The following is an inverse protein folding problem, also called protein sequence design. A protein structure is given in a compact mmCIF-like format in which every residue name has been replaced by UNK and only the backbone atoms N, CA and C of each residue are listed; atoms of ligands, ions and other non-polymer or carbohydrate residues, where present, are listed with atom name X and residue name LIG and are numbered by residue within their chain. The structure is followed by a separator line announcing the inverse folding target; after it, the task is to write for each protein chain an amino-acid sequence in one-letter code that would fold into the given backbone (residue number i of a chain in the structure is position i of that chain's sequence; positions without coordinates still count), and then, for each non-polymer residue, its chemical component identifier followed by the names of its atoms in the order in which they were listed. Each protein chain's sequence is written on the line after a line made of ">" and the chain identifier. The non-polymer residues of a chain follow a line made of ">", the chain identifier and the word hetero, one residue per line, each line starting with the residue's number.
data_IF_429313672181
#
_entry.id   IF_429313672181
#
_cell.length_a   1.000
_cell.length_b   1.000
_cell.length_c   1.000
_cell.angle_alpha   90.00
_cell.angle_beta   90.00
_cell.angle_gamma   90.00
#
_symmetry.space_group_name_H-M   'P 1'
#
loop_
_entity.id
_entity.type
_entity.pdbx_description
1 polymer ?
#
# COMPACT_ATOMS: atom_id res chain seq x y z
N UNK A 1 -10.03 19.19 -12.88
CA UNK A 1 -8.71 19.04 -12.12
C UNK A 1 -8.82 18.75 -10.98
N UNK A 2 -8.87 19.71 -10.37
CA UNK A 2 -8.87 19.17 -8.83
C UNK A 2 -9.57 17.87 -8.23
N UNK A 3 -10.98 17.47 -8.66
CA UNK A 3 -11.91 16.53 -8.31
C UNK A 3 -11.34 15.21 -9.07
N UNK A 4 -10.84 14.97 -9.67
CA UNK A 4 -10.33 13.54 -9.98
C UNK A 4 -8.85 13.36 -9.53
N UNK A 5 -7.98 14.20 -8.94
CA UNK A 5 -7.17 13.78 -8.01
C UNK A 5 -8.00 13.57 -6.78
N UNK A 6 -8.42 14.45 -5.77
CA UNK A 6 -9.04 14.12 -5.05
C UNK A 6 -9.96 12.84 -5.15
N UNK A 7 -11.36 13.13 -5.86
CA UNK A 7 -11.94 11.73 -5.97
C UNK A 7 -10.85 10.63 -5.88
N UNK A 8 -10.21 10.47 -6.60
CA UNK A 8 -9.08 8.96 -6.57
C UNK A 8 -8.56 9.14 -5.28
N UNK A 9 -7.77 9.44 -4.67
CA UNK A 9 -7.17 9.91 -3.12
C UNK A 9 -7.67 9.30 -2.45
N UNK A 10 -9.38 10.13 -2.25
CA UNK A 10 -10.25 9.32 -1.20
C UNK A 10 -10.75 8.17 -1.27
N UNK A 11 -11.05 7.56 -2.21
CA UNK A 11 -11.51 5.85 -2.81
C UNK A 11 -10.05 5.17 -2.37
N UNK A 12 -9.20 5.42 -3.29
CA UNK A 12 -7.78 4.44 -2.30
C UNK A 12 -7.27 4.43 -0.87
N UNK A 13 -7.82 5.70 -0.09
CA UNK A 13 -7.85 5.90 1.52
C UNK A 13 -8.69 4.54 1.89
N UNK A 14 -9.99 4.54 1.45
CA UNK A 14 -11.03 4.16 1.71
C UNK A 14 -11.02 2.69 1.36
N UNK A 15 -10.40 2.43 0.30
CA UNK A 15 -10.31 0.98 -0.30
C UNK A 15 -9.04 0.53 0.22
N UNK A 16 -8.39 0.77 1.12
CA UNK A 16 -6.83 0.64 1.88
C UNK A 16 -7.48 0.32 2.91
N UNK A 17 -8.00 0.96 3.75
CA UNK A 17 -8.80 0.78 5.22
C UNK A 17 -9.69 -0.27 5.10
N UNK A 18 -10.59 -0.46 3.99
CA UNK A 18 -11.43 -1.37 4.01
C UNK A 18 -11.23 -3.32 4.05
N UNK A 19 -9.55 -2.87 3.17
CA UNK A 19 -8.79 -3.98 2.98
C UNK A 19 -8.05 -4.15 4.29
N UNK A 20 -7.82 -3.42 4.68
CA UNK A 20 -6.58 -3.51 5.92
C UNK A 20 -7.91 -4.52 7.06
N UNK A 21 -8.99 -3.67 7.52
CA UNK A 21 -10.07 -4.13 8.36
C UNK A 21 -10.49 -6.00 8.00
N UNK A 22 -10.21 -6.18 6.30
CA UNK A 22 -10.88 -7.09 6.01
C UNK A 22 -9.46 -8.07 6.41
N UNK A 23 -8.52 -7.88 6.70
CA UNK A 23 -7.14 -8.19 7.21
C UNK A 23 -6.29 -8.68 6.00
N UNK A 24 -6.04 -8.27 4.80
CA UNK A 24 -5.67 -8.25 3.57
C UNK A 24 -4.19 -8.25 3.88
N UNK A 25 -3.83 -6.93 3.83
CA UNK A 25 -2.36 -6.96 4.26
C UNK A 25 -1.70 -7.41 5.34
N UNK A 26 -2.54 -7.78 7.01
CA UNK A 26 -1.73 -8.49 7.83
C UNK A 26 -1.46 -10.37 7.26
N UNK A 27 -2.44 -10.65 6.53
CA UNK A 27 -2.31 -11.87 5.72
C UNK A 27 -1.17 -11.91 4.54
N UNK A 28 -1.39 -11.00 3.67
CA UNK A 28 -0.04 -11.20 2.94
C UNK A 28 1.49 -10.42 3.52
N UNK A 29 1.16 -9.83 5.06
CA UNK A 29 2.36 -10.10 5.39
C UNK A 29 2.76 -11.42 6.00
N UNK A 30 1.89 -12.02 6.65
CA UNK A 30 2.77 -13.41 7.29
C UNK A 30 2.66 -14.40 6.39
N UNK A 31 2.61 -14.21 4.62
CA UNK A 31 2.80 -15.14 4.17
C UNK A 31 4.15 -14.77 3.59
N UNK A 32 4.37 -13.32 3.50
CA UNK A 32 6.03 -12.82 3.16
C UNK A 32 6.66 -13.33 3.84
N UNK A 33 6.32 -13.27 5.27
CA UNK A 33 7.56 -13.72 6.49
C UNK A 33 7.87 -15.18 6.66
N UNK A 34 6.52 -16.08 6.11
CA UNK A 34 7.20 -17.52 5.87
C UNK A 34 7.61 -17.71 5.17
N UNK A 35 7.57 -17.13 4.27
CA UNK A 35 8.04 -17.37 2.39
C UNK A 35 10.05 -16.84 3.25
N UNK A 36 10.40 -16.56 4.04
CA UNK A 36 11.10 -16.26 4.68
C UNK A 36 12.23 -17.37 5.13
N UNK A 37 11.09 -18.16 5.44
CA UNK A 37 11.78 -19.66 5.73
C UNK A 37 12.81 -19.65 6.79
N UNK A 38 12.74 -18.86 7.92
CA UNK A 38 13.24 -18.78 9.24
C UNK A 38 14.61 -18.37 8.68
N UNK A 39 15.30 -17.19 7.90
CA UNK A 39 16.18 -16.55 7.36
C UNK A 39 15.93 -15.09 7.60
N UNK A 40 16.50 -14.59 8.46
CA UNK A 40 16.00 -12.94 9.02
C UNK A 40 16.62 -12.26 8.14
N UNK A 41 17.34 -12.10 6.89
CA UNK A 41 18.13 -11.75 5.84
C UNK A 41 16.48 -11.63 4.18
N UNK A 42 16.37 -13.01 4.32
CA UNK A 42 15.06 -13.14 3.58
C UNK A 42 13.87 -12.59 3.66
N UNK A 43 13.95 -12.61 4.77
CA UNK A 43 12.53 -11.94 5.67
C UNK A 43 12.53 -10.21 5.75
N UNK A 44 14.24 -10.07 6.01
CA UNK A 44 13.93 -8.38 5.65
C UNK A 44 13.60 -8.25 4.10
N UNK A 45 14.45 -8.51 3.36
CA UNK A 45 14.12 -8.47 1.59
C UNK A 45 12.38 -8.41 1.37
N UNK A 46 12.01 -9.27 2.01
CA UNK A 46 10.50 -9.42 1.42
C UNK A 46 9.52 -8.63 2.05
N UNK A 47 9.90 -8.33 3.03
CA UNK A 47 8.72 -7.65 3.95
C UNK A 47 9.30 -5.93 3.22
N UNK A 48 10.55 -5.44 2.93
CA UNK A 48 10.73 -4.57 2.13
C UNK A 48 9.79 -4.30 0.66
N UNK A 49 10.11 -5.59 -0.19
CA UNK A 49 9.45 -5.79 -1.41
C UNK A 49 7.90 -5.76 -1.50
N UNK A 50 7.33 -6.25 -0.19
CA UNK A 50 6.45 -6.25 0.28
C UNK A 50 5.71 -5.00 0.43
N UNK A 51 6.37 -4.21 1.20
CA UNK A 51 6.52 -2.11 1.48
C UNK A 51 6.19 -1.79 -0.22
N UNK A 52 7.03 -2.05 -1.10
CA UNK A 52 7.40 -1.41 -2.19
C UNK A 52 5.90 -1.87 -3.14
N UNK A 53 5.27 -3.15 -2.85
CA UNK A 53 4.30 -3.59 -3.82
C UNK A 53 2.94 -2.51 -3.14
N UNK A 54 2.41 -2.89 -1.64
CA UNK A 54 1.99 -2.17 -1.36
C UNK A 54 1.73 -0.79 -1.85
N UNK A 55 3.00 0.15 -2.00
CA UNK A 55 3.05 1.29 -2.07
C UNK A 55 2.62 1.61 -3.60
N UNK A 56 2.71 0.86 -4.60
CA UNK A 56 2.86 1.20 -5.84
C UNK A 56 1.31 1.01 -5.85
N UNK A 57 0.66 0.78 -5.09
CA UNK A 57 -0.90 0.35 -5.52
C UNK A 57 -1.56 1.02 -4.71
N UNK A 58 -1.64 1.38 -3.54
CA UNK A 58 -2.52 2.12 -2.67
C UNK A 58 -1.69 3.34 -2.14
N UNK A 59 -0.57 4.02 -2.77
CA UNK A 59 -0.42 5.36 -1.90
C UNK A 59 0.75 5.40 -0.89
N UNK A 60 1.50 5.92 -0.97
CA UNK A 60 2.54 6.13 -0.08
C UNK A 60 2.30 6.05 1.41
N UNK A 61 0.93 6.97 1.99
CA UNK A 61 0.59 7.28 2.97
C UNK A 61 -0.11 6.04 3.40
N UNK A 62 -0.98 5.41 2.80
CA UNK A 62 -1.55 4.20 3.38
C UNK A 62 -0.47 2.91 3.62
N UNK A 63 0.39 2.82 2.59
CA UNK A 63 1.52 1.73 2.66
C UNK A 63 1.79 2.12 4.40
N UNK A 64 2.95 3.09 4.59
CA UNK A 64 3.39 3.71 5.80
C UNK A 64 2.13 3.60 7.11
N UNK A 65 1.20 3.62 7.22
CA UNK A 65 0.39 3.78 8.12
C UNK A 65 0.12 2.31 8.29
N UNK A 66 -0.78 1.58 7.49
CA UNK A 66 -0.98 0.04 7.40
C UNK A 66 0.46 -0.97 7.48
N UNK A 67 1.47 -1.37 6.78
CA UNK A 67 2.57 -2.00 6.96
C UNK A 67 3.85 -1.79 8.62
N UNK A 68 3.61 -0.68 8.55
CA UNK A 68 4.21 0.15 9.81
C UNK A 68 3.75 -0.86 11.02
N UNK A 69 2.27 -0.72 11.50
CA UNK A 69 1.68 -1.81 12.61
C UNK A 69 1.51 -3.13 12.65
N UNK A 70 1.34 -3.49 10.81
CA UNK A 70 1.60 -4.70 10.78
C UNK A 70 2.86 -5.46 11.27
N UNK A 71 4.14 -5.09 10.54
CA UNK A 71 5.57 -5.49 10.42
C UNK A 71 5.88 -5.30 12.06
N UNK A 72 5.65 -4.11 12.61
CA UNK A 72 6.14 -4.19 13.87
C UNK A 72 5.65 -5.32 15.45
N UNK A 73 4.18 -5.53 14.95
CA UNK A 73 3.60 -6.58 15.59
C UNK A 73 4.19 -7.75 15.97
N UNK A 74 4.33 -8.53 13.98
CA UNK A 74 5.39 -9.57 13.58
C UNK A 74 6.50 -9.84 14.14
N UNK A 75 7.31 -8.51 14.14
CA UNK A 75 8.78 -8.42 14.83
C UNK A 75 8.93 -8.59 16.46
N UNK A 76 7.45 -7.81 16.84
CA UNK A 76 7.44 -8.51 18.27
C UNK A 76 7.13 -9.63 18.71
N UNK A 77 6.32 -10.23 17.72
CA UNK A 77 5.73 -11.87 17.98
C UNK A 77 7.01 -12.71 17.71
N UNK A 78 8.01 -11.68 17.11
CA UNK A 78 9.51 -13.13 17.07
C UNK A 78 10.17 -12.59 17.85
N UNK A 79 9.97 -11.56 18.68
CA UNK A 79 10.46 -11.55 20.21
C UNK A 79 12.36 -10.12 19.27
N UNK A 80 12.02 -10.02 18.54
CA UNK A 80 13.72 -9.23 17.47
C UNK A 80 13.77 -8.15 18.57
N UNK A 81 14.72 -7.97 18.46
CA UNK A 81 15.80 -6.72 19.03
C UNK A 81 15.48 -5.27 18.84
N UNK A 82 15.66 -4.14 19.85
CA UNK A 82 14.91 -3.12 19.13
C UNK A 82 15.56 -2.28 17.59
N UNK A 83 17.10 -2.56 17.89
CA UNK A 83 18.04 -2.36 16.73
C UNK A 83 17.26 -2.84 15.44
N UNK A 84 17.27 -4.10 15.24
CA UNK A 84 16.37 -5.14 14.02
C UNK A 84 14.92 -4.01 14.05
N UNK A 85 14.19 -4.58 14.91
CA UNK A 85 13.04 -3.77 14.93
C UNK A 85 12.98 -2.28 14.33
N UNK A 86 13.83 -1.28 14.54
CA UNK A 86 14.18 0.02 14.13
C UNK A 86 14.73 -0.39 12.57
N UNK A 87 15.58 -1.45 12.25
CA UNK A 87 15.99 -1.37 11.07
C UNK A 87 14.74 -2.03 9.93
N UNK A 88 13.74 -2.87 10.06
CA UNK A 88 12.80 -3.18 9.16
C UNK A 88 11.76 -1.61 9.12
N UNK A 89 11.28 -1.09 10.33
CA UNK A 89 10.35 0.14 9.96
C UNK A 89 10.88 1.05 9.17
N UNK A 90 12.28 1.64 9.19
CA UNK A 90 13.02 2.43 8.82
C UNK A 90 12.80 1.77 7.22
N UNK A 91 13.60 0.68 7.06
CA UNK A 91 13.40 0.20 5.52
C UNK A 91 12.13 -0.27 5.17
N UNK A 92 10.53 0.29 5.82
CA UNK A 92 9.49 -0.16 5.54
C UNK A 92 8.78 1.38 5.02
N UNK A 93 9.15 2.48 5.58
CA UNK A 93 9.49 3.93 5.30
C UNK A 93 10.02 4.16 4.14
N UNK A 94 11.44 3.95 4.28
CA UNK A 94 12.25 4.65 3.45
C UNK A 94 11.55 3.50 1.81
N UNK A 95 11.46 2.32 1.51
CA UNK A 95 10.67 1.54 0.65
C UNK A 95 9.15 2.32 0.11
N UNK A 96 8.71 2.53 1.03
CA UNK A 96 7.24 2.83 1.10
C UNK A 96 7.04 4.31 0.06
N UNK A 97 8.30 4.96 0.59
CA UNK A 97 8.45 6.66 -0.05
C UNK A 97 8.67 6.09 -1.80
N UNK A 98 10.12 5.50 -1.89
CA UNK A 98 10.53 5.00 -3.11
C UNK A 98 9.95 4.30 -4.35
N UNK A 99 9.05 3.72 -3.12
CA UNK A 99 7.97 2.65 -4.50
C UNK A 99 6.93 3.01 -4.36
N UNK A 100 6.64 4.49 -4.61
CA UNK A 100 5.26 5.37 -4.94
C UNK A 100 5.54 5.92 -6.10
N UNK A 101 6.23 5.36 -7.13
CA UNK A 101 6.90 6.10 -8.19
C UNK A 101 6.04 5.53 -9.83
N UNK A 102 5.73 4.46 -9.98
CA UNK A 102 5.23 3.64 -10.68
C UNK A 102 4.18 4.03 -11.54
N UNK A 103 2.74 4.33 -10.98
CA UNK A 103 1.43 4.79 -11.01
C UNK A 103 1.17 6.09 -10.52
N UNK A 104 0.49 6.57 -11.54
CA UNK A 104 -0.32 7.92 -10.96
C UNK A 104 -1.05 7.37 -9.60
N UNK A 105 -1.82 6.68 -9.63
CA UNK A 105 -2.24 6.83 -8.00
C UNK A 105 -1.45 6.15 -7.16
N UNK A 106 -0.04 6.18 -7.65
CA UNK A 106 0.94 5.78 -6.07
C UNK A 106 1.30 6.51 -5.59
N UNK A 107 0.69 7.62 -5.52
CA UNK A 107 1.56 8.82 -4.45
C UNK A 107 0.40 10.13 -4.87
N UNK A 108 0.43 10.99 -3.90
CA UNK A 108 -1.07 12.37 -4.21
C UNK A 108 0.14 13.28 -5.15
N UNK A 109 1.35 13.30 -4.86
CA UNK A 109 2.26 14.21 -6.13
C UNK A 109 2.04 13.60 -7.42
N UNK A 110 1.78 12.48 -7.66
CA UNK A 110 1.94 11.96 -8.87
C UNK A 110 0.47 12.11 -9.71
N UNK A 111 -0.25 12.22 -8.86
CA UNK A 111 -2.02 12.04 -9.47
C UNK A 111 -1.74 13.89 -9.75
N UNK A 112 -1.32 14.99 -9.32
CA UNK A 112 -1.64 16.27 -9.17
C UNK A 112 -0.06 16.48 -10.22
N UNK A 113 0.81 16.30 -10.39
CA UNK A 113 1.88 16.36 -11.63
C UNK A 113 1.18 15.84 -12.79
N UNK A 114 0.45 14.88 -13.08
CA UNK A 114 0.12 13.88 -14.10
C UNK A 114 -1.63 14.79 -14.49
N UNK A 115 -2.40 15.26 -13.75
CA UNK A 115 -3.00 15.82 -13.96
C UNK A 115 -2.77 17.59 -14.42
N UNK A 116 -1.69 18.47 -14.07
CA UNK A 116 -1.01 19.65 -14.34
C UNK A 116 -0.54 19.48 -15.83
N UNK A 117 -0.09 18.64 -16.03
CA UNK A 117 0.76 18.17 -17.20
C UNK A 117 -0.41 17.44 -18.18
N UNK A 118 -0.96 17.24 -18.02
CA UNK A 118 -2.10 16.67 -18.86
C UNK A 118 -1.49 14.87 -19.50
N UNK A 119 -0.52 13.91 -18.63
CA UNK A 119 -0.05 12.80 -18.71
C UNK A 119 -0.70 11.97 -18.44
N UNK A 120 -1.05 10.96 -19.88
CA UNK A 120 -2.11 9.61 -19.58
C UNK A 120 -1.27 8.97 -18.94
N UNK A 121 -1.82 7.74 -17.61
CA UNK A 121 -1.80 7.00 -16.96
C UNK A 121 -0.70 5.89 -17.46
N UNK A 122 -0.47 5.42 -18.82
CA UNK A 122 -0.08 4.85 -19.72
C UNK A 122 0.92 5.04 -20.16
N UNK A 123 1.06 6.36 -20.32
CA UNK A 123 2.45 7.06 -20.82
C UNK A 123 3.35 7.37 -19.09
N UNK A 124 2.55 7.62 -18.30
CA UNK A 124 3.22 7.86 -16.78
C UNK A 124 3.64 6.58 -16.67
N UNK A 125 2.67 5.62 -16.76
CA UNK A 125 3.30 4.19 -16.23
C UNK A 125 4.63 3.36 -17.01
N UNK A 126 4.21 3.76 -18.11
CA UNK A 126 5.60 3.29 -18.82
C UNK A 126 6.88 3.53 -19.15
N UNK A 127 7.02 4.78 -18.48
CA UNK A 127 8.28 5.67 -17.90
C UNK A 127 8.93 4.90 -16.35
N UNK A 128 7.72 5.30 -15.42
CA UNK A 128 8.28 5.28 -14.07
C UNK A 128 7.65 3.82 -13.72
N UNK A 129 7.40 2.94 -14.10
CA UNK A 129 7.63 1.50 -14.09
C UNK A 129 8.88 1.37 -13.91
N UNK A 130 9.55 1.35 -15.23
CA UNK A 130 11.35 0.91 -15.04
C UNK A 130 11.88 1.63 -13.99
N UNK A 131 11.81 2.85 -14.30
CA UNK A 131 12.69 3.97 -13.20
C UNK A 131 12.37 3.07 -11.86
N UNK A 132 11.10 2.51 -11.47
CA UNK A 132 11.05 2.51 -9.89
C UNK A 132 11.65 1.08 -9.92
N UNK A 133 11.53 -0.26 -10.53
CA UNK A 133 11.97 -1.36 -10.44
C UNK A 133 13.66 -0.93 -10.05
N UNK A 134 14.42 -0.24 -11.00
CA UNK A 134 15.45 0.49 -10.52
C UNK A 134 16.04 1.05 -9.30
N UNK A 135 14.87 2.23 -8.63
CA UNK A 135 14.67 2.88 -7.91
C UNK A 135 14.51 1.55 -6.15
N UNK A 136 13.77 0.93 -6.37
CA UNK A 136 13.33 -0.45 -5.10
C UNK A 136 14.09 -1.00 -5.43
N UNK A 137 14.83 -1.56 -6.96
CA UNK A 137 16.88 -2.61 -6.30
C UNK A 137 17.26 -1.86 -5.76
N UNK A 138 17.85 -0.54 -6.00
CA UNK A 138 18.62 0.52 -5.19
C UNK A 138 18.41 0.65 -3.73
N UNK A 139 17.57 1.15 -3.48
CA UNK A 139 16.83 1.04 -2.00
C UNK A 139 17.03 -0.10 -1.00
N UNK A 140 16.41 -0.95 -1.83
CA UNK A 140 16.43 -2.76 -1.34
C UNK A 140 17.88 -2.85 -0.81
N UNK A 141 19.21 -2.72 -2.01
CA UNK A 141 20.62 -3.00 -2.02
C UNK A 141 21.28 -1.72 -0.75
N UNK A 142 21.07 -0.79 -0.76
CA UNK A 142 21.53 0.21 0.67
C UNK A 142 20.80 -0.05 1.75
N UNK A 143 19.99 -0.47 1.62
CA UNK A 143 19.22 -1.12 3.47
C UNK A 143 20.05 -2.21 3.86
N UNK A 144 19.86 -3.47 2.34
CA UNK A 144 20.31 -4.45 3.16
C UNK A 144 21.89 -4.26 3.50
N UNK A 145 22.23 -3.46 2.94
CA UNK A 145 24.17 -2.99 2.91
C UNK A 145 24.41 -2.53 4.25
N UNK A 146 23.56 -1.36 4.50
CA UNK A 146 23.51 -0.51 5.75
C UNK A 146 22.94 -1.94 7.09
N UNK A 147 21.85 -2.09 6.62
CA UNK A 147 21.24 -2.71 8.23
C UNK A 147 22.06 -4.01 8.36
N UNK A 148 22.43 -4.71 7.28
CA UNK A 148 23.28 -6.01 7.86
C UNK A 148 23.73 -6.45 8.95
N UNK A 149 24.25 -5.58 9.74
CA UNK A 149 24.54 -5.88 11.33
C UNK A 149 23.21 -6.60 11.86
N UNK A 150 22.38 -5.23 11.97
CA UNK A 150 20.75 -5.83 12.91
C UNK A 150 19.99 -6.68 11.91
N UNK A 151 20.24 -6.79 11.04
CA UNK A 151 19.40 -8.15 10.52
C UNK A 151 19.61 -9.44 11.14
N UNK A 152 18.72 -10.02 11.70
CA UNK A 152 19.30 -11.25 12.58
C UNK A 152 19.26 -12.04 11.30
N UNK A 153 20.33 -13.42 11.99
CA UNK A 153 20.79 -14.89 11.30
C UNK A 153 19.69 -15.67 10.49
N UNK A 154 19.10 -15.73 11.93
CA UNK A 154 17.40 -16.92 11.78
C UNK A 154 16.60 -16.31 12.52
N UNK A 155 14.75 -16.74 12.37
CA UNK A 155 13.84 -16.43 12.99
C UNK A 155 13.37 -17.98 12.91
N UNK A 156 12.53 -18.18 14.55
CA UNK A 156 11.35 -19.02 14.25
C UNK A 156 10.10 -18.81 13.77
N UNK A 157 9.73 -19.44 12.73
CA UNK A 157 8.30 -19.03 11.71
C UNK A 157 7.15 -19.48 12.43
N UNK A 158 7.50 -20.49 12.99
CA UNK A 158 6.73 -21.23 14.28
C UNK A 158 5.64 -20.19 14.97
N UNK A 159 6.65 -19.45 15.49
CA UNK A 159 5.98 -18.00 16.26
C UNK A 159 5.28 -17.16 15.39
N UNK A 160 4.77 -17.76 14.47
CA UNK A 160 4.10 -16.44 13.49
C UNK A 160 2.40 -17.38 13.18
N UNK A 161 1.34 -16.23 13.86
CA UNK A 161 0.18 -16.89 13.54
C UNK A 161 0.13 -17.66 11.93
N UNK A 162 -0.80 -18.20 12.07
CA UNK A 162 -1.46 -18.83 10.59
C UNK A 162 -2.11 -17.67 9.88
N UNK A 163 -1.67 -17.37 8.64
CA UNK A 163 -2.05 -16.32 7.75
C UNK A 163 -3.64 -16.72 7.35
N UNK A 164 -4.22 -17.62 7.89
CA UNK A 164 -5.85 -17.90 7.25
C UNK A 164 -6.19 -17.53 8.98
N UNK A 165 -5.60 -17.21 10.06
CA UNK A 165 -6.37 -16.22 11.24
C UNK A 165 -6.40 -14.79 11.17
N UNK A 166 -5.81 -14.32 9.87
CA UNK A 166 -5.49 -13.14 9.74
C UNK A 166 -6.77 -12.63 8.96
N UNK A 167 -7.89 -13.18 8.26
CA UNK A 167 -8.80 -13.19 7.60
C UNK A 167 -10.15 -12.60 8.34
N UNK A 168 -10.55 -11.43 8.92
CA UNK A 168 -11.59 -11.45 9.54
C UNK A 168 -12.83 -11.17 8.97
N UNK A 169 -12.76 -11.14 7.86
CA UNK A 169 -14.12 -11.17 6.50
C UNK A 169 -13.86 -11.59 5.43
N UNK A 170 -14.11 -12.59 5.52
CA UNK A 170 -13.78 -13.25 3.90
C UNK A 170 -14.82 -12.79 2.83
N UNK A 171 -15.69 -11.90 2.56
CA UNK A 171 -16.93 -11.22 1.75
C UNK A 171 -15.71 -10.28 1.44
N UNK A 172 -15.11 -9.48 2.31
CA UNK A 172 -14.38 -7.89 2.10
C UNK A 172 -12.95 -8.88 1.00
N UNK A 173 -12.58 -9.99 1.93
CA UNK A 173 -11.11 -10.46 1.37
C UNK A 173 -11.07 -10.30 -0.19
N UNK A 174 -12.21 -11.53 -0.19
CA UNK A 174 -12.16 -12.22 -1.82
C UNK A 174 -12.53 -11.04 -2.84
N UNK A 175 -13.45 -9.91 -2.54
CA UNK A 175 -14.17 -8.76 -3.30
C UNK A 175 -12.76 -8.01 -3.38
N UNK A 176 -11.92 -7.95 -2.12
CA UNK A 176 -10.86 -6.57 -2.12
C UNK A 176 -10.14 -7.71 -3.72
N UNK A 177 -9.67 -8.27 -3.69
CA UNK A 177 -8.76 -9.41 -4.95
C UNK A 177 -9.32 -8.83 -6.30
N UNK A 178 -10.86 -9.14 -6.36
CA UNK A 178 -12.10 -8.04 -7.97
C UNK A 178 -11.37 -6.96 -7.45
N UNK A 179 -11.42 -5.95 -6.94
CA UNK A 179 -11.91 -4.87 -6.74
C UNK A 179 -10.37 -4.33 -6.93
N UNK A 180 -9.05 -4.73 -6.28
CA UNK A 180 -7.55 -4.27 -6.90
C UNK A 180 -7.30 -5.19 -8.52
N UNK A 181 -7.90 -5.83 -8.96
CA UNK A 181 -7.66 -6.54 -10.16
C UNK A 181 -8.42 -5.35 -11.39
N UNK A 182 -9.79 -5.26 -10.59
CA UNK A 182 -10.60 -4.19 -11.06
C UNK A 182 -10.05 -2.52 -11.42
N UNK A 183 -9.56 -2.43 -10.75
CA UNK A 183 -8.80 -1.23 -10.31
C UNK A 183 -7.58 -0.99 -11.19
N UNK A 184 -6.90 -1.92 -11.32
CA UNK A 184 -5.41 -1.75 -12.25
C UNK A 184 -6.24 -1.98 -13.52
N UNK A 185 -6.67 -2.44 -13.70
CA UNK A 185 -6.79 -2.72 -15.47
C UNK A 185 -8.32 -1.69 -15.79
N UNK A 186 -8.68 -1.44 -14.88
CA UNK A 186 -9.62 0.00 -15.37
C UNK A 186 -8.92 1.31 -15.40
N UNK A 187 -7.73 1.34 -14.83
CA UNK A 187 -7.41 2.27 -15.01
C UNK A 187 -6.53 2.43 -16.10
N UNK A 188 -5.54 1.30 -16.21
CA UNK A 188 -5.11 1.09 -18.09
C UNK A 188 -5.85 0.93 -19.14
N UNK A 189 -7.10 0.53 -19.00
CA UNK A 189 -8.24 0.31 -19.98
C UNK A 189 -8.96 1.34 -20.27
N UNK A 190 -9.39 2.18 -19.05
CA UNK A 190 -10.29 3.21 -19.49
C UNK A 190 -10.08 4.25 -19.09
N UNK A 191 -8.95 5.00 -18.64
CA UNK A 191 -8.20 6.14 -18.78
C UNK A 191 -8.14 6.62 -20.37
N UNK A 192 -7.35 5.80 -20.37
CA UNK A 192 -7.76 6.39 -22.27
C UNK A 192 -8.88 6.26 -23.19
N UNK A 193 -9.96 6.05 -22.48
CA UNK A 193 -11.22 6.17 -23.22
C UNK A 193 -11.98 7.86 -22.51
N UNK A 194 -11.27 8.61 -21.85
CA UNK A 194 -11.30 9.49 -21.30
C UNK A 194 -12.28 9.45 -19.92
N UNK A 195 -12.57 8.17 -19.62
CA UNK A 195 -13.13 7.93 -17.60
C UNK A 195 -12.21 8.05 -16.95
N UNK A 196 -12.50 9.19 -15.87
CA UNK A 196 -11.44 9.74 -14.90
C UNK A 196 -10.78 8.79 -14.08
N UNK A 197 -9.75 8.66 -13.97
CA UNK A 197 -9.16 7.41 -12.64
C UNK A 197 -10.54 7.39 -11.17
N UNK A 198 -10.77 8.62 -11.30
CA UNK A 198 -11.85 9.14 -9.91
C UNK A 198 -13.06 8.37 -9.78
N UNK A 199 -13.73 8.28 -10.91
CA UNK A 199 -14.95 7.49 -11.12
C UNK A 199 -14.36 6.05 -11.19
N UNK A 200 -13.65 5.07 -11.60
CA UNK A 200 -13.16 4.35 -11.82
C UNK A 200 -13.03 3.58 -10.19
N UNK A 201 -11.86 4.42 -9.49
CA UNK A 201 -11.84 4.38 -8.10
C UNK A 201 -12.94 4.71 -7.27
N UNK A 202 -13.93 5.03 -7.43
CA UNK A 202 -15.20 5.65 -6.34
C UNK A 202 -16.16 4.34 -6.40
N UNK A 203 -16.09 3.88 -8.01
CA UNK A 203 -17.10 2.59 -8.05
C UNK A 203 -16.52 1.67 -7.38
N UNK A 204 -15.04 1.08 -7.45
CA UNK A 204 -14.35 0.18 -6.96
C UNK A 204 -14.22 0.30 -5.06
N UNK A 205 -14.81 1.76 -4.66
CA UNK A 205 -14.53 1.61 -3.09
C UNK A 205 -16.01 1.74 -2.41
N UNK A 206 -17.11 1.84 -3.48
CA UNK A 206 -18.45 2.06 -3.19
C UNK A 206 -19.12 0.32 -3.57
N UNK A 207 -18.07 -0.49 -4.11
CA UNK A 207 -18.26 -2.01 -4.19
C UNK A 207 -18.00 -2.38 -3.51
N UNK A 208 -16.88 -2.22 -2.50
CA UNK A 208 -16.05 -2.85 -1.28
C UNK A 208 -16.64 -2.58 -0.36
N UNK A 209 -17.02 -1.38 -0.22
CA UNK A 209 -17.84 -0.60 0.62
C UNK A 209 -19.51 -1.11 1.22
N UNK A 210 -19.98 -1.19 0.14
CA UNK A 210 -21.00 -1.90 0.05
C UNK A 210 -21.38 -3.55 0.65
N UNK A 211 -20.29 -4.06 0.22
CA UNK A 211 -20.29 -5.56 0.41
C UNK A 211 -19.72 -5.43 1.94
N UNK A 212 -18.61 -4.56 2.29
CA UNK A 212 -18.25 -4.98 4.28
C UNK A 212 -18.91 -4.27 4.87
N UNK A 213 -20.17 -3.41 4.67
CA UNK A 213 -21.30 -3.15 5.05
C UNK A 213 -22.51 -4.01 5.89
N UNK A 214 -22.60 -4.96 4.40
CA UNK A 214 -23.71 -6.09 4.68
C UNK A 214 -23.04 -6.65 5.27
N UNK A 215 -21.78 -6.74 5.80
CA UNK A 215 -21.20 -8.27 6.25
C UNK A 215 -21.33 -8.09 8.20
N UNK A 216 -21.65 -6.43 8.67
CA UNK A 216 -21.67 -6.34 9.90
C UNK A 216 -20.42 -6.71 10.54
N UNK A 217 -19.26 -7.16 10.28
CA UNK A 217 -17.87 -7.63 10.65
C UNK A 217 -16.80 -6.50 10.59
N UNK A 218 -17.22 -5.14 9.67
CA UNK A 218 -16.20 -3.97 9.84
C UNK A 218 -17.11 -3.23 9.82
N UNK A 219 -16.77 -2.28 11.01
CA UNK A 219 -17.45 -0.80 11.07
C UNK A 219 -16.66 -0.15 10.13
N UNK A 220 -17.39 0.36 9.21
CA UNK A 220 -17.32 0.66 8.29
C UNK A 220 -17.41 2.33 8.43
N UNK A 221 -18.37 2.73 10.15
CA UNK A 221 -18.07 4.08 10.51
C UNK A 221 -16.90 4.64 10.89
N UNK A 222 -16.21 3.45 11.35
CA UNK A 222 -14.91 3.51 12.63
C UNK A 222 -14.05 4.05 10.92
N UNK A 223 -13.85 3.29 10.19
CA UNK A 223 -12.94 3.28 8.70
C UNK A 223 -13.04 4.99 8.30
N UNK A 224 -14.59 5.33 8.06
CA UNK A 224 -14.23 6.59 7.49
C UNK A 224 -13.91 7.85 8.67
N UNK A 225 -13.98 7.27 9.92
CA UNK A 225 -13.87 8.54 11.18
C UNK A 225 -12.35 8.43 10.93
N UNK A 226 -11.37 7.19 10.82
CA UNK A 226 -10.29 6.99 11.71
C UNK A 226 -9.32 7.35 9.56
N UNK A 227 -10.18 7.62 8.94
CA UNK A 227 -9.28 7.55 8.02
C UNK A 227 -8.33 9.56 7.96
N UNK A 228 -6.97 9.26 7.28
CA UNK A 228 -6.25 10.70 7.76
C UNK A 228 -6.84 11.77 6.47
N UNK A 229 -8.33 12.08 6.78
CA UNK A 229 -8.73 13.36 6.52
C UNK A 229 -7.75 14.96 6.08
N UNK A 230 -6.50 14.60 6.91
CA UNK A 230 -5.45 15.87 7.07
C UNK A 230 -5.60 15.74 5.41
N UNK A 231 -4.78 14.65 4.59
CA UNK A 231 -4.19 14.59 3.71
C UNK A 231 -5.29 15.42 2.86
N UNK A 232 -6.36 14.88 2.41
CA UNK A 232 -7.09 15.30 1.49
C UNK A 232 -7.02 16.70 1.85
N UNK A 233 -7.57 17.54 2.92
CA UNK A 233 -7.00 19.59 3.23
C UNK A 233 -5.48 19.05 2.39
N UNK A 234 -4.65 18.33 2.73
CA UNK A 234 -3.70 19.10 2.51
C UNK A 234 -3.22 19.29 0.75
N UNK A 235 -3.92 18.01 -0.17
CA UNK A 235 -4.27 18.14 -1.69
C UNK A 235 -4.44 19.32 -1.91
N UNK A 236 -5.94 19.69 -1.30
CA UNK A 236 -6.68 20.72 -1.65
C UNK A 236 -5.71 21.92 -1.60
N UNK A 237 -4.98 22.52 -0.58
CA UNK A 237 -4.16 23.14 0.04
C UNK A 237 -2.83 23.19 -1.08
N UNK A 238 -2.49 21.95 -1.32
CA UNK A 238 -1.59 22.40 -2.66
C UNK A 238 -1.95 22.68 -4.15
N UNK A 239 -2.73 22.20 -4.49
CA UNK A 239 -3.91 22.63 -5.50
C UNK A 239 -3.63 23.97 -5.43
N UNK A 240 -4.20 24.77 -4.18
CA UNK A 240 -4.42 26.03 -4.41
C UNK A 240 -3.12 27.17 -4.44
N UNK A 241 -1.91 26.33 -3.62
CA UNK A 241 -0.59 27.07 -4.20
C UNK A 241 0.17 26.52 -5.44
N UNK A 242 -0.25 25.75 -5.84
CA UNK A 242 0.75 25.49 -7.56
C UNK A 242 -0.53 26.17 -8.65
N UNK A 243 -1.83 26.49 -8.10
CA UNK A 243 -2.50 27.27 -9.35
C UNK A 243 -2.78 28.85 -8.77
#
# INVERSE_FOLDING_TARGET
>A
IVWNATGTFIALIIISLLLDEAGFFNWAALHVARWGNGKGRRLFAFIVLLGALVSALFANDGAALILTPIVMSMLLALRFSPATTLAFVMAAGFIADTASLPLVVSNLVNIVSADYFGIGFNRYASVMVPVNLVSVAATLAVLMLFFRRDIPKTFDASQLAEPSSAIKDRATFKTGWWVLGILLVGCFALEPLGIPISAISAVCAAILLGIAAKGHRISTRKVLKDAPWQIVIFSLGMYLVVY
#
